data_IF_909046790770
#
_entry.id   IF_909046790770
#
_cell.length_a   1.000
_cell.length_b   1.000
_cell.length_c   1.000
_cell.angle_alpha   90.00
_cell.angle_beta   90.00
_cell.angle_gamma   90.00
#
_symmetry.space_group_name_H-M   'P 1'
#
loop_
_entity.id
_entity.type
_entity.pdbx_description
1 polymer ?
#
# COMPACT_ATOMS: atom_id res chain seq x y z
N UNK A 1 4.94 -10.07 12.56
CA UNK A 1 5.28 -8.62 13.66
C UNK A 1 3.87 -8.32 14.39
N UNK A 2 3.82 -8.07 15.59
CA UNK A 2 2.88 -7.33 16.18
C UNK A 2 2.87 -5.93 15.52
N UNK A 3 1.80 -4.99 15.51
CA UNK A 3 1.45 -3.67 15.80
C UNK A 3 2.82 -2.73 16.04
N UNK A 4 2.98 -2.68 17.18
CA UNK A 4 3.77 -1.99 17.84
C UNK A 4 5.12 -2.27 17.35
N UNK A 5 5.67 -3.75 17.28
CA UNK A 5 6.67 -3.75 16.73
C UNK A 5 6.98 -3.11 14.71
N UNK A 6 5.81 -3.36 13.90
CA UNK A 6 6.01 -2.72 12.94
C UNK A 6 6.08 -1.46 12.57
N UNK A 7 5.49 -0.63 13.91
CA UNK A 7 5.47 0.82 14.29
C UNK A 7 7.48 1.44 14.48
N UNK A 8 7.60 0.49 15.30
CA UNK A 8 8.96 1.01 15.71
C UNK A 8 9.85 1.00 14.75
N UNK A 9 9.55 -0.25 14.17
CA UNK A 9 10.87 -0.50 13.14
C UNK A 9 10.45 0.09 11.96
N UNK A 10 9.67 0.90 11.82
CA UNK A 10 9.08 1.70 10.64
C UNK A 10 9.43 3.23 10.67
N UNK A 11 9.19 3.42 12.31
CA UNK A 11 9.39 5.02 12.63
C UNK A 11 10.76 5.95 11.93
N UNK A 12 10.29 7.30 11.28
CA UNK A 12 11.97 7.65 10.95
C UNK A 12 12.59 7.12 9.99
N UNK A 13 12.30 6.06 9.25
CA UNK A 13 12.97 5.29 8.43
C UNK A 13 12.36 5.03 7.35
N UNK A 14 13.53 4.64 6.37
CA UNK A 14 13.35 4.53 4.88
C UNK A 14 12.86 3.45 4.70
N UNK A 15 11.09 2.86 3.75
CA UNK A 15 10.53 1.94 3.36
C UNK A 15 10.68 2.15 1.87
N UNK A 16 11.46 1.43 1.14
CA UNK A 16 11.51 1.05 -0.08
C UNK A 16 10.66 0.53 -1.06
N UNK A 17 10.22 1.06 -2.38
CA UNK A 17 9.10 0.50 -3.03
C UNK A 17 9.50 -0.48 -3.91
N UNK A 18 9.59 -1.62 -4.25
CA UNK A 18 10.36 -2.31 -5.25
C UNK A 18 8.91 -2.55 -6.18
N UNK A 19 8.68 -2.28 -7.10
CA UNK A 19 7.52 -2.54 -8.00
C UNK A 19 7.74 -1.99 -9.46
N UNK A 20 7.73 -2.89 -10.76
CA UNK A 20 7.63 -2.77 -12.16
C UNK A 20 6.50 -2.55 -12.80
N UNK A 21 6.43 -2.29 -14.17
CA UNK A 21 5.09 -1.97 -14.49
C UNK A 21 5.29 -3.27 -15.37
N UNK A 22 4.12 -4.16 -15.86
CA UNK A 22 4.06 -5.76 -16.26
C UNK A 22 4.34 -6.01 -17.50
N UNK A 23 3.97 -4.66 -18.71
CA UNK A 23 4.05 -4.27 -19.63
C UNK A 23 5.78 -3.94 -20.33
N UNK A 24 6.56 -3.21 -19.93
CA UNK A 24 7.32 -2.44 -20.23
C UNK A 24 8.59 -2.93 -19.57
N UNK A 25 8.67 -3.12 -18.47
CA UNK A 25 10.09 -3.51 -17.48
C UNK A 25 10.36 -4.87 -17.34
N UNK A 26 11.88 -5.19 -18.04
CA UNK A 26 12.63 -6.74 -17.79
C UNK A 26 12.48 -6.94 -16.52
N UNK A 27 12.14 -5.87 -15.36
CA UNK A 27 12.84 -6.23 -13.97
C UNK A 27 11.69 -6.57 -13.15
N UNK A 28 10.50 -6.86 -13.83
CA UNK A 28 9.15 -7.68 -13.22
C UNK A 28 8.76 -8.52 -12.78
N UNK A 29 10.03 -10.11 -13.38
CA UNK A 29 10.04 -10.91 -12.37
C UNK A 29 10.54 -11.05 -11.05
N UNK A 30 9.47 -11.92 -10.31
CA UNK A 30 9.74 -11.99 -8.74
C UNK A 30 11.31 -12.00 -8.27
N UNK A 31 12.05 -12.35 -8.94
CA UNK A 31 13.26 -12.70 -8.59
C UNK A 31 14.17 -11.10 -9.26
N UNK A 32 13.98 -10.75 -9.79
CA UNK A 32 14.39 -9.07 -9.92
C UNK A 32 13.62 -8.60 -9.02
N UNK A 33 12.70 -8.24 -8.61
CA UNK A 33 12.00 -7.44 -7.38
C UNK A 33 12.84 -7.81 -5.73
N UNK A 34 13.07 -9.01 -5.95
CA UNK A 34 13.72 -9.29 -4.98
C UNK A 34 14.87 -9.24 -4.93
N UNK A 35 15.93 -9.03 -5.99
CA UNK A 35 17.14 -8.55 -6.06
C UNK A 35 17.22 -6.49 -5.80
N UNK A 36 16.12 -6.21 -6.46
CA UNK A 36 16.01 -4.61 -6.28
C UNK A 36 15.80 -4.78 -4.40
N UNK A 37 14.59 -5.09 -3.77
CA UNK A 37 14.78 -5.21 -2.28
C UNK A 37 15.99 -5.70 -1.60
N UNK A 38 17.09 -6.72 -2.37
CA UNK A 38 18.48 -7.03 -1.56
C UNK A 38 19.01 -5.56 -1.72
N UNK A 39 18.90 -4.79 -3.34
CA UNK A 39 20.31 -3.67 -3.28
C UNK A 39 19.39 -2.52 -1.80
N UNK A 40 18.18 -2.48 -1.75
CA UNK A 40 17.82 -1.38 -1.08
C UNK A 40 17.77 -2.29 0.80
N UNK A 41 18.03 -3.55 1.25
CA UNK A 41 18.24 -4.19 2.08
C UNK A 41 19.79 -3.58 2.83
N UNK A 42 21.18 -3.59 1.60
CA UNK A 42 22.38 -3.30 1.76
C UNK A 42 22.39 -1.79 2.07
N UNK A 43 21.51 -1.25 1.64
CA UNK A 43 21.16 0.71 1.51
C UNK A 43 20.73 0.82 3.22
N UNK A 44 20.17 -0.19 3.79
CA UNK A 44 19.55 -0.02 5.09
C UNK A 44 18.32 0.31 5.63
N UNK A 45 16.94 -0.14 4.52
CA UNK A 45 15.92 0.56 4.45
C UNK A 45 15.17 -0.46 5.73
N UNK A 46 14.19 0.07 6.04
CA UNK A 46 13.58 -0.69 7.37
C UNK A 46 12.52 -1.89 6.78
N UNK A 47 11.97 -2.25 5.78
CA UNK A 47 11.04 -2.12 4.84
C UNK A 47 10.94 -2.33 3.67
N UNK A 48 10.33 -2.69 3.10
CA UNK A 48 9.60 -2.69 1.71
C UNK A 48 8.31 -2.75 1.19
N UNK A 49 7.89 -2.15 0.33
CA UNK A 49 6.22 -2.12 -0.34
C UNK A 49 6.72 -2.94 -1.96
N UNK A 50 5.89 -3.33 -2.10
CA UNK A 50 5.53 -4.44 -3.22
C UNK A 50 4.29 -4.63 -3.87
N UNK A 51 4.19 -4.54 -5.23
CA UNK A 51 3.07 -5.08 -5.82
C UNK A 51 3.19 -6.44 -6.21
N UNK A 52 1.54 -7.41 -6.08
CA UNK A 52 1.54 -8.36 -6.40
C UNK A 52 1.77 -9.79 -5.69
N UNK A 53 0.95 -10.37 -5.49
CA UNK A 53 1.14 -12.05 -4.45
C UNK A 53 2.68 -12.50 -4.28
N UNK A 54 2.97 -12.57 -5.47
CA UNK A 54 4.04 -13.44 -6.07
C UNK A 54 5.24 -12.42 -5.59
N UNK A 55 5.42 -11.46 -6.22
CA UNK A 55 6.90 -10.50 -5.49
C UNK A 55 6.75 -10.02 -3.96
N UNK A 56 5.85 -10.18 -3.66
CA UNK A 56 5.46 -9.54 -2.04
C UNK A 56 5.89 -11.07 -0.70
N UNK A 57 5.42 -12.16 -1.81
CA UNK A 57 6.16 -13.56 -0.57
C UNK A 57 7.04 -13.92 -0.89
N UNK A 58 7.89 -13.61 -2.52
CA UNK A 58 9.36 -13.62 -2.56
C UNK A 58 10.17 -13.19 -1.80
N UNK A 59 9.46 -11.76 -1.76
CA UNK A 59 10.73 -10.57 -0.73
C UNK A 59 10.17 -11.05 0.54
N UNK A 60 8.97 -11.16 1.21
CA UNK A 60 9.25 -11.43 2.36
C UNK A 60 9.89 -12.62 3.24
N UNK A 61 9.53 -14.07 2.02
CA UNK A 61 10.93 -15.01 2.28
C UNK A 61 12.22 -14.65 2.61
N UNK A 62 12.70 -13.81 1.53
CA UNK A 62 14.36 -13.22 1.43
C UNK A 62 14.06 -12.30 3.00
N UNK A 63 13.39 -11.51 3.45
CA UNK A 63 13.46 -10.97 4.07
C UNK A 63 12.79 -10.70 5.42
N UNK A 64 12.80 -11.76 5.97
CA UNK A 64 11.62 -12.17 7.19
C UNK A 64 11.29 -10.82 8.05
N UNK A 65 12.65 -10.79 8.71
CA UNK A 65 12.91 -9.47 9.61
C UNK A 65 12.93 -7.92 9.16
N UNK A 66 12.22 -7.94 8.05
CA UNK A 66 11.83 -6.11 7.04
C UNK A 66 9.87 -6.44 7.47
N UNK A 67 9.84 -4.87 7.64
CA UNK A 67 8.63 -5.05 7.33
C UNK A 67 8.24 -4.90 6.00
N UNK A 68 7.29 -5.50 5.44
CA UNK A 68 6.24 -5.85 4.30
C UNK A 68 5.37 -4.66 4.17
N UNK A 69 5.01 -3.93 3.55
CA UNK A 69 3.57 -3.43 2.54
C UNK A 69 3.27 -4.36 1.10
N UNK A 70 2.41 -4.90 1.64
CA UNK A 70 1.71 -5.66 0.18
C UNK A 70 0.90 -4.67 -0.08
N UNK A 71 0.75 -4.32 -1.24
CA UNK A 71 -0.36 -3.98 -2.71
C UNK A 71 -0.41 -5.49 -3.52
N UNK A 72 -1.92 -5.08 -4.19
CA UNK A 72 -2.28 -5.94 -5.40
C UNK A 72 -3.29 -4.85 -5.86
N UNK A 73 -2.24 -4.66 -7.45
CA UNK A 73 -2.86 -4.37 -8.49
C UNK A 73 -3.83 -4.43 -9.03
N UNK A 74 -5.10 -4.29 -9.60
CA UNK A 74 -6.18 -5.31 -9.76
C UNK A 74 -6.76 -4.27 -11.08
N UNK A 75 -6.47 -3.93 -11.95
CA UNK A 75 -7.19 -2.95 -13.29
C UNK A 75 -8.80 -3.67 -13.30
N UNK A 76 -9.72 -2.69 -13.41
CA UNK A 76 -10.88 -3.19 -14.01
C UNK A 76 -11.26 -2.02 -14.77
N UNK A 77 -12.19 -2.66 -15.96
CA UNK A 77 -12.61 -1.50 -16.78
C UNK A 77 -13.83 -0.80 -16.27
N UNK A 78 -12.94 0.59 -16.45
CA UNK A 78 -14.22 1.95 -15.98
C UNK A 78 -14.36 1.57 -14.60
N UNK A 79 -13.19 1.33 -13.80
CA UNK A 79 -12.72 1.15 -12.42
C UNK A 79 -11.69 2.18 -11.77
N UNK A 80 -11.42 3.42 -11.65
CA UNK A 80 -10.06 4.25 -11.38
C UNK A 80 -9.54 3.46 -10.13
N UNK A 81 -10.51 2.68 -9.05
CA UNK A 81 -9.34 2.12 -7.99
C UNK A 81 -8.79 0.89 -8.11
N UNK A 82 -8.08 0.68 -8.45
CA UNK A 82 -7.29 -0.30 -8.50
C UNK A 82 -5.95 -0.95 -7.65
N UNK A 83 -6.10 -0.08 -5.98
CA UNK A 83 -4.71 -0.48 -5.53
C UNK A 83 -5.49 -1.45 -4.06
N UNK A 84 -5.22 -2.65 -4.46
CA UNK A 84 -5.87 -3.70 -3.24
C UNK A 84 -7.69 -3.30 -3.53
N UNK A 85 -7.93 -3.53 -4.18
CA UNK A 85 -9.66 -2.92 -4.59
C UNK A 85 -10.65 -3.01 -3.83
N UNK A 86 -10.48 -4.45 -3.17
CA UNK A 86 -11.54 -5.65 -2.57
C UNK A 86 -11.35 -6.54 -1.40
N UNK A 87 -11.57 -7.10 -0.81
CA UNK A 87 -11.33 -8.20 -0.19
C UNK A 87 -10.68 -9.07 -0.34
N UNK A 88 -10.62 -9.64 -1.42
CA UNK A 88 -10.33 -10.87 -2.33
C UNK A 88 -8.54 -10.39 -2.12
N UNK A 89 -8.02 -9.32 -2.68
CA UNK A 89 -6.76 -8.99 -2.94
C UNK A 89 -6.20 -8.73 -1.18
N UNK A 90 -7.13 -8.12 -0.16
CA UNK A 90 -6.38 -7.98 1.17
C UNK A 90 -6.24 -9.74 1.99
N UNK A 91 -7.53 -10.35 1.49
CA UNK A 91 -7.08 -12.00 1.86
C UNK A 91 -6.01 -12.51 1.75
N UNK A 92 -5.80 -12.56 0.41
CA UNK A 92 -4.65 -13.43 -0.28
C UNK A 92 -3.26 -12.50 -0.04
N UNK A 93 -3.16 -10.72 0.32
CA UNK A 93 -1.82 -10.16 1.02
C UNK A 93 -1.72 -10.60 2.33
N UNK A 94 -2.88 -10.81 3.43
CA UNK A 94 -2.98 -11.32 4.20
C UNK A 94 -2.26 -12.91 4.79
N UNK A 95 -2.78 -13.89 3.80
CA UNK A 95 -2.46 -15.47 3.58
C UNK A 95 -1.03 -15.13 3.56
N UNK A 96 -0.18 -14.13 2.91
CA UNK A 96 1.06 -14.08 2.32
C UNK A 96 2.19 -13.87 3.59
N UNK A 97 1.11 -13.07 4.90
CA UNK A 97 2.02 -12.46 5.75
C UNK A 97 2.51 -11.06 5.29
N UNK A 98 1.88 -10.39 4.33
CA UNK A 98 2.14 -8.52 4.78
C UNK A 98 1.69 -8.44 6.01
N UNK A 99 2.52 -7.86 6.22
CA UNK A 99 3.15 -7.02 7.70
C UNK A 99 1.65 -5.70 7.42
N UNK A 100 1.82 -5.02 6.50
CA UNK A 100 1.54 -3.88 6.28
C UNK A 100 -0.04 -4.23 5.20
N UNK A 101 -1.02 -4.29 4.93
CA UNK A 101 -1.88 -4.42 3.74
C UNK A 101 -2.08 -2.63 3.27
N UNK A 102 -1.85 -1.71 2.30
CA UNK A 102 -2.08 -0.82 1.45
C UNK A 102 -3.39 -1.23 0.25
N UNK A 103 -4.28 -0.18 0.52
CA UNK A 103 -5.01 0.00 0.09
C UNK A 103 -5.95 1.56 -0.65
N UNK A 104 -6.31 1.61 -1.73
CA UNK A 104 -6.75 2.93 -1.96
C UNK A 104 -7.59 3.67 -1.31
N UNK A 105 -7.43 4.54 -0.70
CA UNK A 105 -8.03 5.07 0.40
C UNK A 105 -8.66 6.50 0.30
N UNK A 106 -8.73 6.46 -1.33
CA UNK A 106 -9.72 7.94 -1.62
C UNK A 106 -11.08 7.44 -1.78
N UNK A 107 -11.84 8.78 -2.17
CA UNK A 107 -13.10 8.73 -1.68
C UNK A 107 -14.15 8.42 -3.65
N UNK A 108 -13.23 7.72 -3.95
CA UNK A 108 -13.98 6.68 -5.09
C UNK A 108 -14.13 6.00 -5.44
N UNK A 109 -14.83 5.18 -5.86
CA UNK A 109 -15.73 3.88 -5.75
C UNK A 109 -15.23 2.76 -6.45
N UNK A 110 -14.90 1.52 -5.62
CA UNK A 110 -14.61 0.81 -6.22
C UNK A 110 -15.16 -0.65 -7.30
N UNK A 111 -14.66 -1.29 -7.98
CA UNK A 111 -15.36 -2.03 -8.63
C UNK A 111 -16.79 -2.81 -8.43
N UNK A 112 -16.37 -2.73 -7.01
CA UNK A 112 -17.98 -3.07 -6.31
C UNK A 112 -18.90 -2.54 -5.81
N UNK A 113 -18.59 -0.84 -6.70
CA UNK A 113 -19.76 0.58 -5.81
C UNK A 113 -19.34 0.63 -4.70
N UNK A 114 -18.35 0.15 -4.09
CA UNK A 114 -17.93 0.59 -2.00
C UNK A 114 -16.79 1.23 -1.88
N UNK A 115 -16.90 2.05 -0.74
CA UNK A 115 -15.69 3.37 -0.62
C UNK A 115 -14.77 2.85 0.20
N UNK A 116 -13.60 3.41 0.04
CA UNK A 116 -12.49 3.04 0.72
C UNK A 116 -12.62 2.59 2.50
N UNK A 117 -13.44 3.60 2.95
CA UNK A 117 -13.57 3.88 4.50
C UNK A 117 -14.91 2.65 4.48
N UNK A 118 -15.89 1.81 3.48
CA UNK A 118 -16.79 0.36 4.28
C UNK A 118 -15.33 -0.67 4.24
N UNK A 119 -14.34 -0.70 2.90
CA UNK A 119 -13.77 -2.17 2.72
C UNK A 119 -12.65 -1.77 4.19
N UNK A 120 -12.01 -0.45 4.42
CA UNK A 120 -10.97 -0.36 5.67
C UNK A 120 -12.08 -0.73 7.00
N UNK A 121 -13.01 -0.43 7.34
CA UNK A 121 -14.21 -1.20 8.37
C UNK A 121 -14.54 -2.49 8.00
N UNK A 122 -14.28 -3.29 6.82
CA UNK A 122 -14.65 -4.38 7.29
C UNK A 122 -13.31 -5.15 7.39
N UNK A 123 -12.21 -5.13 6.78
CA UNK A 123 -10.81 -5.63 6.94
C UNK A 123 -10.31 -5.70 8.66
N UNK A 124 -10.84 -4.00 9.22
CA UNK A 124 -10.47 -4.50 10.75
C UNK A 124 -11.87 -4.68 11.64
N UNK A 125 -12.78 -4.95 11.36
CA UNK A 125 -13.91 -5.93 11.85
C UNK A 125 -13.44 -6.96 11.75
N UNK A 126 -13.17 -8.11 10.35
CA UNK A 126 -12.55 -9.28 10.31
C UNK A 126 -10.97 -9.84 10.82
N UNK A 127 -10.07 -8.46 10.91
CA UNK A 127 -8.73 -8.87 11.36
C UNK A 127 -8.23 -7.51 11.86
N UNK A 128 -8.46 -8.12 12.97
CA UNK A 128 -8.58 -6.31 14.01
C UNK A 128 -6.93 -6.37 14.26
N UNK A 129 -5.54 -7.28 14.14
CA UNK A 129 -4.74 -7.12 14.19
C UNK A 129 -3.78 -6.58 13.14
N UNK A 130 -4.83 -6.64 11.19
CA UNK A 130 -4.26 -6.36 10.38
C UNK A 130 -3.73 -4.69 10.40
N UNK A 131 -2.58 -4.50 10.11
CA UNK A 131 -2.16 -3.14 9.98
C UNK A 131 -2.62 -2.93 8.84
N UNK A 132 -3.54 -1.77 8.78
CA UNK A 132 -4.08 -0.92 7.25
C UNK A 132 -3.71 0.14 6.86
N UNK A 133 -2.64 0.47 5.62
CA UNK A 133 -2.13 1.80 5.46
C UNK A 133 -3.20 2.05 4.18
N UNK A 134 -4.24 3.79 4.42
CA UNK A 134 -4.56 4.02 3.45
C UNK A 134 -3.43 5.12 2.62
N UNK A 135 -3.80 4.64 1.14
CA UNK A 135 -3.33 5.57 0.12
C UNK A 135 -4.51 6.78 -0.41
N UNK A 136 -4.18 7.67 0.33
CA UNK A 136 -5.04 9.29 -0.14
C UNK A 136 -4.64 10.20 -1.09
N UNK A 137 -5.81 10.76 -1.57
CA UNK A 137 -5.08 11.59 -2.47
C UNK A 137 -5.57 13.57 -1.68
N UNK A 138 -6.30 13.30 -0.83
CA UNK A 138 -7.09 14.54 0.07
C UNK A 138 -6.88 14.21 1.69
N UNK A 139 -7.07 15.34 2.42
CA UNK A 139 -7.38 15.70 3.86
C UNK A 139 -8.59 14.80 4.28
N UNK A 140 -9.62 14.95 3.13
CA UNK A 140 -10.68 14.27 3.56
C UNK A 140 -11.21 13.01 3.41
N UNK A 141 -10.27 12.32 2.69
CA UNK A 141 -9.73 10.95 1.91
C UNK A 141 -9.37 10.59 3.47
N UNK A 142 -8.22 11.21 3.92
CA UNK A 142 -7.22 10.78 5.13
C UNK A 142 -8.07 10.62 6.61
N UNK A 143 -9.37 11.45 6.75
CA UNK A 143 -10.16 11.92 7.83
C UNK A 143 -11.02 10.60 7.92
N UNK A 144 -11.48 10.29 6.90
CA UNK A 144 -12.75 9.23 6.05
C UNK A 144 -11.88 7.98 7.02
N UNK A 145 -10.59 8.08 6.14
CA UNK A 145 -9.94 6.41 6.12
C UNK A 145 -9.70 5.78 8.11
N UNK A 146 -9.33 7.46 8.57
CA UNK A 146 -9.03 6.97 9.99
C UNK A 146 -10.19 6.32 10.62
N UNK A 147 -11.41 7.13 10.79
CA UNK A 147 -12.72 7.16 11.08
C UNK A 147 -12.93 5.43 10.97
N UNK A 148 -12.60 5.14 9.87
CA UNK A 148 -12.55 3.33 9.45
C UNK A 148 -11.68 2.83 10.26
N UNK A 149 -10.54 3.17 10.84
CA UNK A 149 -9.66 2.48 11.70
C UNK A 149 -8.28 2.13 10.68
N UNK A 150 -7.93 2.84 9.63
CA UNK A 150 -6.86 2.83 9.17
C UNK A 150 -5.88 3.50 9.96
N UNK A 151 -4.28 2.61 10.36
CA UNK A 151 -3.78 2.71 10.97
C UNK A 151 -2.45 3.76 10.71
N UNK A 152 -2.42 3.86 9.45
CA UNK A 152 -1.09 4.44 8.47
C UNK A 152 -2.08 5.13 7.31
N UNK A 153 -1.56 6.39 7.35
CA UNK A 153 -1.87 7.16 5.67
C UNK A 153 -1.20 7.48 5.19
N UNK A 154 -0.87 7.42 3.49
CA UNK A 154 -0.28 7.56 2.78
C UNK A 154 -0.78 8.78 2.01
N UNK A 155 0.28 9.55 1.44
CA UNK A 155 -0.14 10.72 0.57
C UNK A 155 0.22 10.26 -0.81
N UNK A 156 0.47 8.72 -0.97
CA UNK A 156 0.38 8.48 -2.41
C UNK A 156 0.11 8.63 -3.58
N UNK A 157 -1.45 9.16 -3.49
CA UNK A 157 -2.68 9.17 -4.66
C UNK A 157 -2.63 10.67 -4.64
N UNK A 158 -2.11 11.79 -4.02
CA UNK A 158 -2.22 12.70 -4.54
C UNK A 158 -1.16 13.52 -5.39
N UNK A 159 -2.16 14.00 -6.41
CA UNK A 159 -2.15 14.25 -7.77
C UNK A 159 -2.30 13.48 -8.70
N UNK A 160 -3.01 11.89 -7.95
CA UNK A 160 -3.72 11.08 -8.99
C UNK A 160 -4.74 10.75 -9.02
N UNK A 161 -5.44 11.75 -8.70
CA UNK A 161 -7.54 11.59 -8.54
C UNK A 161 -7.76 13.31 -9.16
N UNK A 162 -9.04 13.10 -9.72
CA UNK A 162 -9.70 14.34 -10.12
C UNK A 162 -9.32 15.38 -9.88
N UNK A 163 -9.82 15.26 -8.38
CA UNK A 163 -9.60 15.98 -6.76
C UNK A 163 -8.25 16.88 -6.56
N UNK A 164 -7.04 16.15 -6.91
CA UNK A 164 -5.82 16.31 -7.08
C UNK A 164 -5.08 16.95 -7.87
N UNK A 165 -5.55 16.82 -8.93
CA UNK A 165 -4.75 16.50 -10.37
C UNK A 165 -3.59 17.89 -10.15
N UNK A 166 -4.05 19.12 -9.67
CA UNK A 166 -3.34 20.50 -9.86
C UNK A 166 -2.26 20.62 -8.76
N UNK A 167 -2.13 19.37 -8.03
CA UNK A 167 -1.23 18.99 -7.22
C UNK A 167 -0.11 18.29 -8.19
N UNK A 168 -0.30 17.52 -8.88
CA UNK A 168 0.86 16.74 -9.98
C UNK A 168 1.84 17.51 -10.15
N UNK A 169 1.79 18.32 -10.24
CA UNK A 169 2.68 19.84 -10.92
C UNK A 169 3.80 20.13 -9.96
N UNK A 170 3.21 20.02 -8.66
CA UNK A 170 4.12 20.93 -7.74
C UNK A 170 5.05 19.91 -6.62
N UNK A 171 4.84 18.44 -6.94
CA UNK A 171 6.29 17.84 -6.36
C UNK A 171 5.02 17.05 -4.96
N UNK A 172 6.07 17.22 -3.85
CA UNK A 172 5.81 16.81 -2.48
C UNK A 172 4.55 17.60 -2.05
N UNK A 173 3.08 17.28 -1.92
CA UNK A 173 2.46 17.60 -1.17
C UNK A 173 2.31 17.74 0.61
N UNK A 174 3.28 19.04 0.64
CA UNK A 174 3.50 19.11 1.69
C UNK A 174 2.66 19.84 2.56
N UNK A 175 1.46 20.50 2.54
CA UNK A 175 0.22 21.33 3.31
C UNK A 175 -0.99 19.73 3.34
N UNK A 176 -0.36 18.53 2.49
CA UNK A 176 -1.07 17.03 3.08
C UNK A 176 -0.85 16.54 4.28
N UNK A 177 0.57 16.44 3.93
CA UNK A 177 1.29 16.28 5.21
C UNK A 177 1.54 16.84 6.45
N UNK A 178 1.47 17.84 6.73
CA UNK A 178 1.37 19.19 7.59
C UNK A 178 -0.07 18.75 8.68
#
# INVERSE_FOLDING_TARGET
MNKEEIFQQIRGKLIVSCQANEEENPFNPPEEMTRMAQAAAIGGCAGFRANRPENVQMIKEAFPDKVMIGIWKVETEGCDVYITPTMKEVEVLREIGSDIIAVDGTDRLNCNGRKAYELIREIKEKYPDQVVMADIATINDARLCVQAGADIISTTLSGYTADSLDRYALGADFELIE
#
